data_IF_979863006719
#
_entry.id   IF_979863006719
#
_cell.length_a   1.000
_cell.length_b   1.000
_cell.length_c   1.000
_cell.angle_alpha   90.00
_cell.angle_beta   90.00
_cell.angle_gamma   90.00
#
_symmetry.space_group_name_H-M   'P 1'
#
loop_
_entity.id
_entity.type
_entity.pdbx_description
1 polymer ?
#
# COMPACT_ATOMS: atom_id res chain seq x y z
N UNK A 1 10.29 16.12 -38.34
CA UNK A 1 11.55 14.80 -37.94
C UNK A 1 10.66 14.99 -36.23
N UNK A 2 9.09 14.12 -36.54
CA UNK A 2 8.87 14.08 -34.69
C UNK A 2 9.77 13.71 -33.72
N UNK A 3 9.82 13.99 -32.91
CA UNK A 3 10.57 13.31 -31.77
C UNK A 3 9.63 12.65 -31.10
N UNK A 4 10.08 11.37 -31.15
CA UNK A 4 9.30 10.37 -30.18
C UNK A 4 8.95 10.67 -28.85
N UNK A 5 8.50 11.33 -28.25
CA UNK A 5 8.59 11.15 -26.50
C UNK A 5 8.79 9.85 -26.16
N UNK A 6 9.36 9.46 -25.50
CA UNK A 6 9.49 8.44 -24.82
C UNK A 6 8.48 8.75 -23.57
N UNK A 7 7.07 7.63 -23.77
CA UNK A 7 6.22 7.59 -23.05
C UNK A 7 6.81 6.90 -21.22
N UNK A 8 7.22 7.44 -20.73
CA UNK A 8 7.13 7.42 -19.34
C UNK A 8 7.16 6.43 -18.20
N UNK A 9 7.53 5.26 -18.70
CA UNK A 9 6.48 4.01 -18.01
C UNK A 9 7.44 4.02 -16.54
N UNK A 10 6.32 4.02 -15.72
CA UNK A 10 6.61 3.63 -14.08
C UNK A 10 6.67 2.14 -14.04
N UNK A 11 8.02 2.04 -13.46
CA UNK A 11 8.60 0.89 -13.26
C UNK A 11 8.90 0.08 -11.84
N UNK A 12 8.48 -1.28 -11.70
CA UNK A 12 9.20 -1.86 -10.16
C UNK A 12 10.73 -3.09 -11.00
N UNK A 13 11.39 -2.90 -10.11
CA UNK A 13 12.60 -4.08 -10.48
C UNK A 13 12.52 -5.05 -9.38
N UNK A 14 12.61 -6.15 -9.34
CA UNK A 14 12.41 -7.33 -8.20
C UNK A 14 13.17 -8.44 -8.94
N UNK A 15 14.06 -9.01 -8.01
CA UNK A 15 14.87 -10.08 -8.44
C UNK A 15 15.92 -9.44 -9.42
N UNK A 16 16.08 -8.47 -10.09
CA UNK A 16 16.88 -7.85 -11.27
C UNK A 16 15.91 -7.90 -12.55
N UNK A 17 14.52 -8.46 -12.78
CA UNK A 17 13.66 -8.51 -13.44
C UNK A 17 12.71 -6.92 -13.30
N UNK A 18 12.48 -6.50 -14.81
CA UNK A 18 11.79 -5.37 -14.51
C UNK A 18 10.42 -5.62 -15.02
N UNK A 19 9.79 -5.15 -13.99
CA UNK A 19 8.09 -5.04 -14.51
C UNK A 19 7.56 -3.27 -14.76
N UNK A 20 6.78 -3.65 -16.11
CA UNK A 20 6.34 -2.50 -16.57
C UNK A 20 4.95 -2.31 -15.24
N UNK A 21 4.57 -1.17 -14.82
CA UNK A 21 3.42 -0.52 -13.80
C UNK A 21 2.30 0.01 -14.84
N UNK A 22 1.34 -1.01 -15.39
CA UNK A 22 -0.12 -0.27 -15.88
C UNK A 22 -0.35 1.01 -15.73
N UNK A 23 -0.35 1.77 -16.97
CA UNK A 23 -0.41 3.10 -16.51
C UNK A 23 -2.04 3.74 -16.09
N UNK A 24 -3.29 2.42 -15.86
CA UNK A 24 -4.44 2.64 -15.61
C UNK A 24 -5.26 1.40 -14.91
N UNK A 25 -4.49 1.64 -13.51
CA UNK A 25 -5.72 0.96 -12.57
C UNK A 25 -7.21 1.11 -12.40
N UNK A 26 -7.93 0.00 -12.59
CA UNK A 26 -9.81 0.08 -12.28
C UNK A 26 -9.86 1.62 -11.74
N UNK A 27 -10.86 2.38 -11.75
CA UNK A 27 -11.00 3.69 -10.58
C UNK A 27 -11.68 3.71 -9.79
N UNK A 28 -11.52 2.19 -9.68
CA UNK A 28 -12.28 1.86 -7.91
C UNK A 28 -10.74 1.46 -7.50
N UNK A 29 -9.67 0.68 -7.92
CA UNK A 29 -8.28 0.91 -7.09
C UNK A 29 -7.96 2.38 -6.87
N UNK A 30 -8.49 3.31 -7.48
CA UNK A 30 -8.02 5.15 -7.25
C UNK A 30 -8.76 5.43 -5.95
N UNK A 31 -9.83 5.26 -6.11
CA UNK A 31 -11.06 5.59 -4.99
C UNK A 31 -10.11 4.98 -4.05
N UNK A 32 -10.18 4.00 -3.67
CA UNK A 32 -9.88 3.57 -2.32
C UNK A 32 -8.56 3.42 -1.89
N UNK A 33 -7.66 3.31 -3.15
CA UNK A 33 -5.75 4.17 -2.46
C UNK A 33 -6.06 5.63 -2.20
N UNK A 34 -6.99 6.24 -2.71
CA UNK A 34 -7.44 7.61 -2.19
C UNK A 34 -7.93 8.09 -1.26
N UNK A 35 -8.82 7.14 -0.66
CA UNK A 35 -9.68 7.28 0.91
C UNK A 35 -8.72 6.95 1.93
N UNK A 36 -7.78 6.02 1.46
CA UNK A 36 -6.47 5.53 2.62
C UNK A 36 -5.56 6.60 2.84
N UNK A 37 -4.90 6.95 1.77
CA UNK A 37 -4.41 8.05 1.31
C UNK A 37 -4.34 9.21 2.30
N UNK A 38 -6.21 9.63 2.40
CA UNK A 38 -6.48 11.08 2.78
C UNK A 38 -6.48 10.81 4.61
N UNK A 39 -7.31 9.57 4.47
CA UNK A 39 -7.66 9.15 6.12
C UNK A 39 -6.02 9.29 6.54
N UNK A 40 -5.09 8.64 6.40
CA UNK A 40 -3.81 8.24 7.06
C UNK A 40 -2.72 9.53 7.27
N UNK A 41 -3.10 10.64 5.79
CA UNK A 41 -2.43 11.63 5.54
C UNK A 41 -2.74 13.00 6.64
N UNK A 42 -4.05 12.80 6.65
CA UNK A 42 -4.98 13.57 8.10
C UNK A 42 -4.58 13.61 9.28
N UNK A 43 -4.72 11.63 9.69
CA UNK A 43 -3.41 11.30 10.83
C UNK A 43 -2.17 11.84 11.10
N UNK A 44 -1.22 11.72 9.94
CA UNK A 44 -0.10 11.68 10.34
C UNK A 44 -0.33 13.31 10.46
N UNK A 45 -0.35 14.36 10.40
CA UNK A 45 -0.32 15.63 10.93
C UNK A 45 0.24 15.51 12.17
N UNK A 46 1.49 16.30 12.22
CA UNK A 46 2.70 16.69 13.44
C UNK A 46 2.81 16.00 13.86
N UNK A 47 2.91 14.54 13.21
CA UNK A 47 3.90 13.21 13.50
C UNK A 47 5.06 13.24 13.24
N UNK A 48 6.18 14.01 12.07
CA UNK A 48 7.10 13.82 11.47
C UNK A 48 7.21 12.96 10.89
N UNK A 49 6.20 12.06 10.55
CA UNK A 49 6.15 10.76 9.35
C UNK A 49 5.86 11.46 8.29
N UNK A 50 6.03 10.89 6.54
CA UNK A 50 5.26 11.26 5.77
C UNK A 50 4.50 10.36 5.31
N UNK A 51 3.36 10.30 4.68
CA UNK A 51 2.42 9.52 3.70
C UNK A 51 2.92 9.48 1.83
N UNK A 52 3.28 8.80 0.77
CA UNK A 52 3.28 8.50 -0.37
C UNK A 52 2.34 7.81 -1.03
N UNK A 53 1.84 7.98 -1.92
CA UNK A 53 1.45 7.15 -2.63
C UNK A 53 1.49 7.11 -4.08
N UNK A 54 2.00 5.89 -4.72
CA UNK A 54 2.47 5.93 -6.06
C UNK A 54 3.46 6.51 -6.59
N UNK A 55 4.02 7.44 -5.66
CA UNK A 55 5.43 8.12 -6.40
C UNK A 55 6.68 8.54 -5.46
N UNK A 56 6.74 7.37 -5.58
CA UNK A 56 8.41 6.64 -4.72
C UNK A 56 8.45 5.43 -4.60
N UNK A 57 9.69 5.36 -5.07
CA UNK A 57 10.27 4.38 -5.08
C UNK A 57 10.79 3.55 -3.79
N UNK A 58 10.56 2.48 -3.60
CA UNK A 58 11.15 1.76 -2.01
C UNK A 58 12.15 0.94 -2.92
N UNK A 59 13.21 1.03 -2.20
CA UNK A 59 14.66 0.34 -2.54
C UNK A 59 14.54 -0.61 -1.35
N UNK A 60 13.78 -1.73 -1.14
CA UNK A 60 14.27 -2.41 0.33
C UNK A 60 14.95 -3.59 -0.03
N UNK A 61 16.23 -3.32 -0.67
CA UNK A 61 17.87 -4.03 0.22
C UNK A 61 18.83 -3.14 -1.01
N UNK A 62 18.76 -1.73 -0.49
CA UNK A 62 19.97 -0.91 -1.03
C UNK A 62 21.14 -1.08 -1.12
N UNK A 63 21.87 -1.95 -0.18
CA UNK A 63 23.22 -2.47 0.01
C UNK A 63 23.54 -3.14 -0.86
N UNK A 64 22.38 -4.10 -1.13
CA UNK A 64 22.56 -5.42 -2.02
C UNK A 64 22.23 -5.38 -3.63
N UNK A 65 21.39 -4.94 -3.85
CA UNK A 65 20.55 -4.32 -5.51
C UNK A 65 20.45 -3.43 -5.88
N UNK A 66 19.95 -2.88 -6.95
CA UNK A 66 18.92 -1.73 -7.08
C UNK A 66 17.64 -1.79 -7.66
N UNK A 67 17.52 -3.06 -7.08
CA UNK A 67 15.74 -3.25 -6.92
C UNK A 67 14.95 -2.51 -5.77
N UNK A 68 13.55 -2.42 -6.55
CA UNK A 68 13.08 -1.63 -6.04
C UNK A 68 11.49 -1.72 -6.15
N UNK A 69 10.60 -1.31 -6.00
CA UNK A 69 9.22 -1.35 -5.77
C UNK A 69 8.33 0.01 -5.05
N UNK A 70 7.03 -0.39 -6.07
CA UNK A 70 6.11 1.43 -6.05
C UNK A 70 5.39 0.80 -5.29
N UNK A 71 4.97 0.98 -3.59
CA UNK A 71 4.29 0.93 -3.12
C UNK A 71 2.43 1.66 -3.34
N UNK A 72 1.64 1.20 -3.36
CA UNK A 72 0.35 1.96 -3.39
C UNK A 72 0.37 3.49 -2.79
N UNK A 73 0.28 2.87 -1.16
CA UNK A 73 0.41 3.58 0.02
C UNK A 73 1.88 3.07 0.59
N UNK A 74 2.56 4.52 1.38
CA UNK A 74 3.97 3.65 2.05
C UNK A 74 4.04 5.09 3.55
N UNK A 75 4.21 4.75 4.47
CA UNK A 75 4.56 5.83 5.32
C UNK A 75 5.63 5.87 5.79
N UNK A 76 6.72 6.91 5.77
CA UNK A 76 8.44 7.15 6.00
C UNK A 76 7.88 7.91 6.95
N UNK A 77 9.18 7.59 8.23
CA UNK A 77 9.27 8.34 9.21
C UNK A 77 10.71 9.13 9.20
N UNK A 78 11.71 8.13 8.87
CA UNK A 78 13.16 8.57 8.65
C UNK A 78 13.78 9.77 7.29
N UNK A 79 13.46 10.34 7.65
CA UNK A 79 13.51 11.69 6.30
C UNK A 79 14.98 11.67 5.85
N UNK A 80 15.89 11.24 6.44
CA UNK A 80 17.31 11.45 5.93
C UNK A 80 17.30 10.33 4.80
N UNK A 81 16.29 9.51 4.96
CA UNK A 81 16.38 7.91 3.56
C UNK A 81 16.32 8.34 2.43
N UNK A 82 14.77 9.75 2.33
CA UNK A 82 14.50 10.33 1.30
C UNK A 82 15.88 10.63 0.56
N UNK A 83 16.00 9.84 -0.87
CA UNK A 83 17.00 10.77 -1.99
C UNK A 83 16.79 10.70 -3.04
N UNK A 84 16.31 12.09 -3.57
CA UNK A 84 15.74 12.13 -5.29
C UNK A 84 14.35 11.61 -4.86
N UNK A 85 13.99 10.48 -6.04
CA UNK A 85 12.67 9.39 -6.22
C UNK A 85 12.38 8.66 -5.46
N UNK A 86 13.12 8.20 -4.40
CA UNK A 86 13.84 6.82 -3.72
C UNK A 86 13.62 7.32 -2.08
N UNK A 87 13.23 5.74 -1.67
CA UNK A 87 13.33 5.50 -0.42
C UNK A 87 14.72 4.39 0.21
N UNK A 88 15.21 5.22 0.70
CA UNK A 88 16.63 3.55 1.08
C UNK A 88 16.24 3.06 2.28
N UNK A 89 15.09 3.69 3.65
CA UNK A 89 15.06 3.30 4.85
C UNK A 89 13.52 1.88 4.61
N UNK A 90 13.25 1.75 5.70
CA UNK A 90 12.23 0.97 6.03
C UNK A 90 11.08 1.57 6.38
N UNK A 91 10.06 1.68 5.33
CA UNK A 91 8.99 2.03 5.71
C UNK A 91 7.92 1.49 7.03
N UNK A 92 6.90 2.36 7.84
CA UNK A 92 6.66 1.61 9.01
C UNK A 92 5.51 1.03 8.21
N UNK A 93 4.64 1.53 7.40
CA UNK A 93 3.13 0.62 7.06
C UNK A 93 3.07 0.83 5.47
N UNK A 94 2.97 -0.39 4.67
CA UNK A 94 2.91 -0.30 2.99
C UNK A 94 0.87 -0.73 3.33
N UNK A 95 0.29 -0.27 2.14
CA UNK A 95 -0.73 -0.80 1.20
C UNK A 95 -0.11 -1.12 -0.03
N UNK A 96 -1.00 -2.62 -0.40
CA UNK A 96 -0.88 -2.44 -1.61
C UNK A 96 -2.29 -2.73 -1.80
N UNK A 97 -3.04 -1.84 -2.87
CA UNK A 97 -4.46 -2.33 -3.54
C UNK A 97 -4.51 -2.48 -4.67
N UNK A 98 -4.94 -4.27 -4.92
CA UNK A 98 -5.09 -5.23 -5.38
C UNK A 98 -5.63 -4.39 -7.16
N UNK A 99 -5.10 -5.30 -7.87
CA UNK A 99 -5.67 -4.68 -9.40
C UNK A 99 -5.42 -6.41 -10.21
N UNK A 100 -6.06 -6.57 -11.25
CA UNK A 100 -6.12 -7.99 -11.97
C UNK A 100 -4.57 -8.49 -12.60
N UNK A 101 -3.50 -7.32 -12.57
CA UNK A 101 -2.80 -7.65 -13.36
C UNK A 101 -1.59 -7.70 -11.97
N UNK A 102 -1.67 -7.60 -10.26
CA UNK A 102 -0.62 -7.38 -9.76
C UNK A 102 -1.09 -7.76 -8.68
N UNK A 103 -2.31 -8.55 -8.55
CA UNK A 103 -2.80 -9.29 -6.97
C UNK A 103 -2.27 -10.27 -6.80
N UNK A 104 -1.48 -11.01 -8.17
CA UNK A 104 -0.55 -12.52 -7.62
C UNK A 104 0.76 -11.64 -6.78
N UNK A 105 1.34 -10.70 -7.78
CA UNK A 105 2.73 -10.40 -7.28
C UNK A 105 2.61 -9.93 -5.95
N UNK A 106 1.33 -8.60 -5.50
CA UNK A 106 1.37 -8.17 -4.26
C UNK A 106 1.18 -9.06 -3.58
N UNK A 107 0.56 -10.46 -3.13
CA UNK A 107 0.22 -11.78 -2.45
C UNK A 107 1.74 -12.26 -2.55
N UNK A 108 2.45 -12.27 -3.40
CA UNK A 108 4.08 -13.13 -3.48
C UNK A 108 5.02 -12.46 -3.04
N UNK A 109 5.84 -12.31 -4.19
CA UNK A 109 7.00 -11.43 -4.41
C UNK A 109 7.03 -10.40 -3.55
N UNK A 110 6.35 -9.50 -3.75
CA UNK A 110 6.37 -7.99 -2.45
C UNK A 110 6.09 -8.23 -1.81
N UNK A 111 5.17 -9.24 -0.85
CA UNK A 111 5.23 -9.59 0.92
C UNK A 111 6.21 -9.81 1.02
N UNK A 112 6.79 -11.10 0.46
CA UNK A 112 8.03 -11.97 0.51
C UNK A 112 9.10 -10.51 0.57
N UNK A 113 9.48 -9.31 -0.32
CA UNK A 113 10.03 -8.17 -0.30
C UNK A 113 9.98 -7.28 0.78
N UNK A 114 8.68 -6.84 1.08
CA UNK A 114 8.57 -5.88 2.48
C UNK A 114 8.62 -7.00 3.91
N UNK A 115 8.48 -8.12 3.33
CA UNK A 115 8.64 -9.43 4.98
C UNK A 115 9.98 -9.02 5.16
N UNK A 116 11.37 -9.10 4.69
CA UNK A 116 12.35 -9.33 4.11
C UNK A 116 13.35 -7.82 4.21
N UNK A 117 12.40 -6.86 4.14
CA UNK A 117 13.16 -5.16 4.28
C UNK A 117 12.66 -5.10 5.92
N UNK A 118 11.61 -5.85 6.74
CA UNK A 118 11.56 -5.88 7.67
C UNK A 118 9.99 -4.54 8.05
N UNK A 119 9.28 -3.86 7.26
CA UNK A 119 8.76 -3.52 6.58
C UNK A 119 7.35 -4.31 8.10
N UNK A 120 6.71 -3.62 9.27
CA UNK A 120 6.28 -3.93 10.74
C UNK A 120 4.82 -3.88 10.14
N UNK A 121 4.34 -3.90 9.56
CA UNK A 121 2.95 -3.75 8.90
C UNK A 121 2.25 -3.47 7.02
N UNK A 122 1.86 -4.42 6.67
CA UNK A 122 1.39 -4.73 5.40
C UNK A 122 -0.31 -4.92 5.35
N UNK A 123 -0.62 -4.29 4.51
CA UNK A 123 -2.05 -4.29 4.02
C UNK A 123 -2.50 -4.71 2.83
N UNK A 124 -2.98 -5.45 2.77
CA UNK A 124 -3.14 -5.87 1.02
C UNK A 124 -5.77 -5.58 1.09
N UNK A 125 -5.38 -5.14 -0.14
CA UNK A 125 -6.69 -4.04 0.14
C UNK A 125 -7.39 -4.67 -1.57
N UNK A 126 -8.33 -5.36 -1.27
CA UNK A 126 -8.96 -5.82 -2.38
C UNK A 126 -10.40 -4.58 -2.96
N UNK A 127 -10.25 -3.62 -3.96
CA UNK A 127 -11.58 -3.07 -4.25
C UNK A 127 -12.98 -3.54 -4.28
N UNK A 128 -13.11 -4.99 -4.13
CA UNK A 128 -14.14 -5.88 -4.05
C UNK A 128 -14.66 -5.70 -2.34
N UNK A 129 -14.02 -5.11 -1.50
CA UNK A 129 -14.44 -4.97 -0.32
C UNK A 129 -13.54 -5.84 0.96
N UNK A 130 -12.26 -5.93 0.41
CA UNK A 130 -11.79 -6.67 1.26
C UNK A 130 -10.16 -6.29 1.79
N UNK A 131 -9.82 -6.32 3.38
CA UNK A 131 -8.93 -5.80 4.05
C UNK A 131 -8.10 -7.06 4.56
N UNK A 132 -6.68 -7.65 4.00
CA UNK A 132 -6.36 -8.38 4.68
C UNK A 132 -5.18 -7.73 5.66
N UNK A 133 -5.03 -8.14 6.88
CA UNK A 133 -3.45 -7.46 7.77
C UNK A 133 -2.68 -8.11 7.92
N UNK A 134 -1.62 -8.04 7.38
CA UNK A 134 -0.43 -8.90 7.61
C UNK A 134 0.75 -7.85 9.01
N UNK A 135 0.86 -8.14 10.07
CA UNK A 135 2.12 -8.10 11.00
C UNK A 135 3.34 -8.84 10.74
N UNK A 136 4.26 -7.97 10.96
CA UNK A 136 5.98 -8.60 11.13
C UNK A 136 6.07 -9.33 12.44
N UNK A 137 6.19 -10.55 12.54
CA UNK A 137 6.18 -11.21 13.92
C UNK A 137 7.40 -12.12 13.67
N UNK A 138 8.53 -12.24 14.39
CA UNK A 138 9.51 -12.95 14.32
C UNK A 138 10.25 -12.93 12.95
N UNK A 139 10.24 -12.01 12.28
CA UNK A 139 10.88 -11.82 11.17
C UNK A 139 9.71 -12.44 9.79
N UNK A 140 8.40 -12.80 10.23
CA UNK A 140 8.09 -13.24 8.79
C UNK A 140 6.23 -12.78 9.02
N UNK A 141 5.55 -12.08 8.45
CA UNK A 141 4.22 -12.00 7.94
C UNK A 141 3.15 -13.12 8.60
N UNK A 142 2.69 -12.47 9.83
CA UNK A 142 1.76 -13.64 10.18
C UNK A 142 0.25 -12.45 9.20
N UNK A 143 -1.07 -13.17 9.08
CA UNK A 143 -2.19 -12.50 8.94
C UNK A 143 -2.68 -12.42 10.63
N UNK A 144 -3.27 -11.41 10.81
CA UNK A 144 -3.72 -10.83 11.86
C UNK A 144 -5.44 -10.41 11.97
N UNK A 145 -5.54 -10.30 10.97
CA UNK A 145 -7.47 -9.75 10.28
C UNK A 145 -7.45 -9.82 8.84
N UNK A 146 -8.53 -10.11 8.21
CA UNK A 146 -9.06 -10.53 7.30
C UNK A 146 -10.39 -9.84 7.25
N UNK A 147 -10.92 -8.70 7.01
CA UNK A 147 -12.29 -7.97 7.30
C UNK A 147 -12.96 -8.17 5.50
N UNK A 148 -14.45 -8.41 5.40
CA UNK A 148 -14.89 -8.38 4.19
C UNK A 148 -16.23 -7.95 4.51
N UNK A 149 -15.92 -6.54 3.50
CA UNK A 149 -17.15 -5.52 3.99
C UNK A 149 -18.16 -6.57 3.78
N UNK A 150 -19.35 -6.47 4.48
CA UNK A 150 -20.83 -6.59 4.23
C UNK A 150 -21.63 -4.80 3.93
N UNK A 151 -21.94 -5.03 2.81
CA UNK A 151 -22.31 -3.46 2.42
C UNK A 151 -24.05 -3.54 2.86
N UNK A 152 -24.90 -4.46 2.93
CA UNK A 152 -26.62 -4.42 3.37
C UNK A 152 -26.61 -3.95 4.76
N UNK A 153 -26.98 -2.87 5.19
CA UNK A 153 -26.83 -2.40 6.59
C UNK A 153 -28.38 -2.89 7.06
N UNK A 154 -29.25 -3.68 6.60
CA UNK A 154 -30.49 -4.59 6.95
C UNK A 154 -29.86 -5.60 7.35
N UNK A 155 -28.76 -5.95 6.92
CA UNK A 155 -28.43 -7.68 7.26
C UNK A 155 -27.94 -7.53 8.68
N UNK A 156 -27.98 -8.92 9.13
CA UNK A 156 -27.50 -8.70 10.82
C UNK A 156 -25.81 -8.89 10.95
N UNK A 157 -25.41 -9.31 9.67
CA UNK A 157 -23.68 -9.18 9.94
C UNK A 157 -23.08 -8.17 9.20
N UNK A 158 -23.78 -7.00 9.12
CA UNK A 158 -23.31 -5.66 8.54
C UNK A 158 -21.82 -5.41 9.80
N UNK A 159 -20.85 -5.09 8.96
CA UNK A 159 -19.79 -4.78 9.83
C UNK A 159 -18.71 -3.51 9.17
N UNK A 160 -19.91 -2.64 7.94
CA UNK A 160 -19.27 -1.45 8.11
C UNK A 160 -18.70 -0.69 8.87
N UNK A 161 -19.20 -0.52 10.14
CA UNK A 161 -18.56 0.24 11.05
C UNK A 161 -17.83 -0.19 11.64
N UNK A 162 -17.04 -1.70 11.42
CA UNK A 162 -16.23 -1.83 12.29
C UNK A 162 -14.78 -0.84 12.07
N UNK A 163 -13.98 -0.68 13.39
CA UNK A 163 -12.52 0.20 13.13
C UNK A 163 -12.08 -0.37 12.86
N UNK A 164 -10.67 -0.41 12.19
CA UNK A 164 -9.30 -1.00 11.61
C UNK A 164 -8.84 0.23 12.53
N UNK A 165 -7.69 0.51 12.69
CA UNK A 165 -5.92 0.92 13.04
C UNK A 165 -4.72 0.86 12.70
N UNK A 166 -4.39 1.50 12.45
CA UNK A 166 -2.54 1.00 12.33
C UNK A 166 -1.76 0.49 13.56
N UNK A 167 -1.24 -0.35 13.69
CA UNK A 167 -0.42 -0.62 14.42
C UNK A 167 0.79 0.35 15.27
N UNK A 168 1.06 1.06 14.32
CA UNK A 168 2.32 1.96 14.63
C UNK A 168 1.60 3.27 14.38
N UNK A 169 0.62 3.63 14.57
CA UNK A 169 -0.35 4.94 14.41
C UNK A 169 -1.71 4.70 15.05
N UNK A 170 -1.95 3.94 16.18
CA UNK A 170 -3.22 3.62 16.52
C UNK A 170 -4.63 4.65 16.78
N UNK A 171 -4.20 5.60 16.44
CA UNK A 171 -4.85 6.89 16.45
C UNK A 171 -5.31 7.62 15.31
N UNK A 172 -4.61 6.70 14.26
CA UNK A 172 -5.53 6.74 13.30
C UNK A 172 -5.81 5.11 12.71
N UNK A 173 -7.14 5.92 12.87
CA UNK A 173 -8.36 4.47 12.48
C UNK A 173 -9.64 4.97 11.47
N UNK A 174 -10.30 4.35 11.05
CA UNK A 174 -10.88 3.75 9.84
C UNK A 174 -12.41 3.15 10.42
N UNK A 175 -13.36 3.37 10.14
CA UNK A 175 -14.30 2.72 9.88
C UNK A 175 -13.95 1.44 8.36
N UNK A 176 -14.54 0.34 8.48
CA UNK A 176 -14.05 -0.67 7.06
C UNK A 176 -14.68 0.76 5.90
N UNK A 177 -16.49 1.08 6.03
CA UNK A 177 -17.10 1.58 4.92
C UNK A 177 -16.09 2.46 4.44
N UNK A 178 -15.01 3.57 5.16
CA UNK A 178 -14.99 4.72 4.64
C UNK A 178 -13.79 3.97 3.55
N UNK A 179 -13.19 3.03 3.63
CA UNK A 179 -12.06 2.49 3.31
C UNK A 179 -12.42 2.84 1.36
N UNK A 180 -13.59 2.16 1.39
CA UNK A 180 -14.45 1.62 0.37
C UNK A 180 -15.98 2.68 -0.06
N UNK A 181 -15.87 3.93 -0.08
CA UNK A 181 -17.30 4.94 0.38
C UNK A 181 -16.64 5.31 -1.05
N UNK A 182 -17.60 5.25 -1.85
CA UNK A 182 -17.74 6.20 -3.70
C UNK A 182 -17.33 4.67 -4.41
N UNK A 183 -17.17 3.45 -3.92
CA UNK A 183 -16.45 2.34 -4.90
C UNK A 183 -17.79 2.20 -5.70
N UNK A 184 -18.86 1.77 -5.00
CA UNK A 184 -19.98 1.45 -5.54
C UNK A 184 -20.92 2.14 -6.18
N UNK A 185 -20.75 3.42 -6.42
CA UNK A 185 -21.95 4.63 -7.08
C UNK A 185 -21.81 5.03 -8.31
#
# INVERSE_FOLDING_TARGET
>A
MALAQEEYRKQEKMNGIIYDISPSPNFRHGIVSGNLHAIIKNGLKHSGCLVFMRNLDFKYHPEKNDDYVVPDIMIVCDRKQLKGGCYDGVPKFIVETLSPSTALRDRTEKKVAYEKAGVEEYWIVSPQGSVEIYYLEDGKYVLVSNYILQNDKEEEDYNGEDVISLRAFPHISMELREIFEGVDS
#
